data_IF_203458234422
#
_entry.id   IF_203458234422
#
_cell.length_a   1.000
_cell.length_b   1.000
_cell.length_c   1.000
_cell.angle_alpha   90.00
_cell.angle_beta   90.00
_cell.angle_gamma   90.00
#
_symmetry.space_group_name_H-M   'P 1'
#
loop_
_entity.id
_entity.type
_entity.pdbx_description
1 polymer ?
#
# COMPACT_ATOMS: atom_id res chain seq x y z
N UNK A 1 1.50 9.32 11.56
CA UNK A 1 1.28 10.55 10.84
C UNK A 1 2.07 10.32 9.09
N UNK A 2 0.18 10.65 8.67
CA UNK A 2 0.17 10.26 7.16
C UNK A 2 0.18 11.66 6.15
N UNK A 3 0.66 11.85 5.43
CA UNK A 3 0.41 12.63 4.19
C UNK A 3 -1.30 13.09 3.66
N UNK A 4 -1.86 13.91 3.78
CA UNK A 4 -2.83 13.74 2.77
C UNK A 4 -2.95 13.22 1.38
N UNK A 5 -1.80 13.88 0.76
CA UNK A 5 -1.44 14.08 -0.09
C UNK A 5 -0.70 12.53 -1.23
N UNK A 6 -0.66 11.64 -0.19
CA UNK A 6 -0.51 10.21 -0.17
C UNK A 6 -1.40 9.50 -1.53
N UNK A 7 -0.78 9.77 -2.75
CA UNK A 7 -1.73 8.68 -3.75
C UNK A 7 -1.29 7.26 -4.57
N UNK A 8 -0.83 6.65 -3.20
CA UNK A 8 -0.63 5.56 -3.30
C UNK A 8 -1.52 4.43 -2.59
N UNK A 9 -1.57 3.08 -3.12
CA UNK A 9 -2.58 1.61 -3.13
C UNK A 9 -1.72 0.49 -3.18
N UNK A 10 -2.65 0.02 -2.05
CA UNK A 10 -2.16 -1.68 -1.97
C UNK A 10 -2.74 -2.58 -3.02
N UNK A 11 -2.26 -3.27 -3.93
CA UNK A 11 -3.09 -3.93 -4.57
C UNK A 11 -2.84 -5.38 -4.27
N UNK A 12 -3.46 -6.23 -3.93
CA UNK A 12 -3.23 -7.42 -4.23
C UNK A 12 -3.90 -8.25 -5.00
N UNK A 13 -2.80 -9.21 -5.20
CA UNK A 13 -3.24 -9.90 -6.51
C UNK A 13 -3.18 -11.82 -5.95
N UNK A 14 -4.09 -12.29 -6.29
CA UNK A 14 -4.34 -13.46 -5.94
C UNK A 14 -4.23 -14.09 -7.50
N UNK A 15 -4.17 -15.78 -7.28
CA UNK A 15 -4.11 -16.88 -8.46
C UNK A 15 -5.63 -17.54 -8.43
N UNK A 16 -6.71 -17.85 -9.15
CA UNK A 16 -7.10 -18.34 -9.79
C UNK A 16 -7.17 -19.94 -9.68
N UNK A 17 -6.09 -20.04 -9.59
CA UNK A 17 -5.88 -21.61 -9.64
C UNK A 17 -4.76 -22.55 -8.11
N UNK A 18 -4.26 -21.86 -7.45
CA UNK A 18 -3.89 -21.98 -6.41
C UNK A 18 -3.88 -20.89 -5.30
N UNK A 19 -3.31 -21.04 -4.06
CA UNK A 19 -3.65 -19.96 -3.33
C UNK A 19 -2.57 -19.00 -2.36
N UNK A 20 -1.63 -18.81 -4.06
CA UNK A 20 -1.23 -17.42 -4.12
C UNK A 20 -1.73 -16.30 -4.40
N UNK A 21 -1.08 -15.68 -2.85
CA UNK A 21 -1.24 -14.00 -2.98
C UNK A 21 -0.44 -13.15 -2.98
N UNK A 22 -0.12 -12.23 -3.41
CA UNK A 22 0.74 -11.03 -3.47
C UNK A 22 0.28 -9.92 -3.23
N UNK A 23 0.79 -8.91 -2.31
CA UNK A 23 0.45 -7.45 -2.27
C UNK A 23 1.86 -6.90 -2.92
N UNK A 24 1.09 -5.64 -3.40
CA UNK A 24 2.34 -4.26 -4.21
C UNK A 24 1.53 -3.09 -3.62
N UNK A 25 2.38 -2.26 -3.25
CA UNK A 25 2.00 -0.78 -3.44
C UNK A 25 2.73 0.02 -4.69
N UNK A 26 1.86 1.02 -5.16
CA UNK A 26 2.07 1.33 -5.48
C UNK A 26 0.94 2.84 -6.29
N UNK A 27 0.82 3.56 -7.73
CA UNK A 27 0.56 4.89 -7.28
C UNK A 27 -0.69 4.47 -7.93
N UNK A 28 -1.83 5.17 -7.39
CA UNK A 28 -3.25 4.73 -8.47
C UNK A 28 -3.40 4.45 -9.67
N UNK A 29 -2.52 5.63 -10.01
CA UNK A 29 -2.79 5.83 -12.15
C UNK A 29 -1.58 4.49 -12.89
N UNK A 30 -0.63 4.24 -11.74
CA UNK A 30 -0.10 2.71 -12.35
C UNK A 30 -0.93 1.28 -11.99
N UNK A 31 -1.82 1.01 -11.46
CA UNK A 31 -2.94 0.54 -11.46
C UNK A 31 -3.14 -0.37 -12.57
N UNK A 32 -3.96 0.63 -13.66
CA UNK A 32 -4.50 -0.04 -14.60
C UNK A 32 -3.39 -1.01 -15.92
N UNK A 33 -2.03 -0.46 -15.97
CA UNK A 33 -1.02 -0.73 -16.34
C UNK A 33 -0.49 -2.24 -15.73
N UNK A 34 -0.79 -2.28 -14.55
CA UNK A 34 -0.37 -3.32 -13.97
C UNK A 34 -1.33 -4.28 -14.06
N UNK A 35 -1.89 -4.03 -14.10
CA UNK A 35 -3.66 -5.25 -14.21
C UNK A 35 -3.42 -5.54 -15.60
N UNK A 36 -3.07 -4.98 -16.75
CA UNK A 36 -3.07 -5.58 -18.02
C UNK A 36 -1.71 -6.18 -18.10
N UNK A 37 -0.48 -5.71 -17.05
CA UNK A 37 0.45 -6.70 -17.37
C UNK A 37 0.56 -8.24 -17.04
N UNK A 38 -0.66 -8.25 -16.10
CA UNK A 38 -0.97 -9.08 -15.39
C UNK A 38 -1.54 -10.86 -16.02
N UNK A 39 -1.98 -9.91 -17.31
CA UNK A 39 -2.92 -11.09 -18.58
C UNK A 39 -1.49 -11.90 -19.10
N UNK A 40 -2.15 -13.09 -19.04
CA UNK A 40 -1.16 -14.28 -20.04
C UNK A 40 0.23 -14.28 -18.67
N UNK A 41 0.39 -13.74 -17.61
CA UNK A 41 1.75 -14.20 -16.93
C UNK A 41 1.39 -15.23 -16.07
N UNK A 42 2.48 -16.35 -15.91
CA UNK A 42 2.01 -17.39 -15.37
C UNK A 42 2.67 -17.31 -13.85
N UNK A 43 1.81 -17.92 -13.15
CA UNK A 43 1.42 -17.77 -11.59
C UNK A 43 2.82 -18.46 -10.96
N UNK A 44 3.70 -17.45 -10.12
CA UNK A 44 5.34 -17.89 -9.60
C UNK A 44 5.04 -19.11 -9.06
N UNK A 45 4.12 -19.47 -8.11
CA UNK A 45 3.98 -20.86 -7.45
C UNK A 45 3.14 -22.39 -8.48
N UNK A 46 1.96 -21.90 -9.37
CA UNK A 46 1.44 -23.10 -9.90
C UNK A 46 1.98 -22.97 -11.55
N UNK A 47 2.53 -22.33 -12.05
CA UNK A 47 2.59 -21.89 -13.33
C UNK A 47 1.47 -21.53 -14.76
N UNK A 48 0.10 -21.63 -14.00
CA UNK A 48 -0.74 -21.31 -14.41
C UNK A 48 -1.11 -20.14 -14.69
N UNK A 49 -1.75 -19.15 -15.97
CA UNK A 49 -1.27 -17.83 -16.36
C UNK A 49 -3.14 -17.68 -15.84
N UNK A 50 -3.01 -17.11 -14.26
CA UNK A 50 -4.63 -17.15 -14.01
C UNK A 50 -3.99 -16.11 -12.85
N UNK A 51 -3.54 -15.08 -12.62
CA UNK A 51 -3.05 -13.87 -11.72
C UNK A 51 -4.23 -12.71 -12.09
N UNK A 52 -4.63 -12.42 -11.58
CA UNK A 52 -5.40 -11.35 -11.38
C UNK A 52 -5.65 -10.27 -10.13
N UNK A 53 -6.18 -9.02 -10.03
CA UNK A 53 -5.88 -8.21 -9.16
C UNK A 53 -7.72 -8.55 -8.36
N UNK A 54 -7.56 -8.92 -7.03
CA UNK A 54 -8.19 -9.36 -6.40
C UNK A 54 -8.77 -7.86 -5.67
N UNK A 55 -7.98 -7.12 -4.67
CA UNK A 55 -8.57 -6.05 -4.53
C UNK A 55 -7.77 -4.50 -4.62
N UNK A 56 -7.97 -3.77 -4.44
CA UNK A 56 -7.24 -2.54 -4.52
C UNK A 56 -7.41 -1.30 -3.39
N UNK A 57 -6.77 -1.24 -2.42
CA UNK A 57 -7.37 -0.37 -1.20
C UNK A 57 -6.52 1.05 -0.96
N UNK A 58 -6.76 2.29 -0.76
CA UNK A 58 -5.67 3.12 -0.49
C UNK A 58 -5.10 3.01 0.66
N UNK A 59 -3.78 3.43 0.27
CA UNK A 59 -2.51 3.22 1.35
C UNK A 59 -3.04 3.83 2.76
N UNK A 60 -3.68 4.80 2.63
CA UNK A 60 -4.25 6.04 4.07
C UNK A 60 -5.24 4.93 4.40
N UNK A 61 -6.34 4.42 3.95
CA UNK A 61 -6.94 3.43 5.15
C UNK A 61 -6.72 2.14 5.49
N UNK A 62 -5.48 1.92 4.64
CA UNK A 62 -5.01 0.62 4.92
C UNK A 62 -4.33 0.83 6.36
N UNK A 63 -3.53 1.43 6.68
CA UNK A 63 -2.70 2.22 7.71
C UNK A 63 -3.62 2.56 8.60
N UNK A 64 -4.45 3.26 8.55
CA UNK A 64 -5.71 3.59 9.09
C UNK A 64 -6.08 2.55 10.13
N UNK A 65 -6.35 1.34 9.43
CA UNK A 65 -6.90 0.00 10.08
C UNK A 65 -6.35 -0.51 10.82
N UNK A 66 -4.94 -0.79 10.26
CA UNK A 66 -3.79 -1.17 11.13
C UNK A 66 -3.22 -0.51 11.95
N UNK A 67 -3.71 0.88 11.87
CA UNK A 67 -3.51 1.73 13.59
C UNK A 67 -4.65 1.27 14.86
N UNK A 68 -5.66 1.51 13.87
CA UNK A 68 -7.27 0.76 14.54
C UNK A 68 -6.39 0.02 15.47
N UNK A 69 -6.41 -1.05 14.79
CA UNK A 69 -6.23 -2.68 14.69
C UNK A 69 -4.86 -2.88 16.09
N UNK A 70 -3.83 -1.91 16.33
CA UNK A 70 -3.10 -1.78 17.37
C UNK A 70 -3.29 -0.92 17.79
N UNK A 71 -4.18 -0.22 18.02
CA UNK A 71 -4.13 1.18 19.27
C UNK A 71 -3.23 2.02 19.04
N UNK A 72 -2.96 2.31 18.03
CA UNK A 72 -1.76 3.14 17.47
C UNK A 72 -2.70 4.67 16.96
N UNK A 73 -2.22 5.92 17.36
CA UNK A 73 -2.90 7.12 17.12
C UNK A 73 -2.72 7.28 15.74
N UNK A 74 -3.60 7.30 14.76
CA UNK A 74 -4.03 8.33 13.19
C UNK A 74 -3.65 9.61 13.46
N UNK A 75 -2.75 10.28 12.68
CA UNK A 75 -2.64 12.08 12.61
C UNK A 75 -2.17 12.21 11.06
N UNK A 76 -3.61 12.79 10.26
CA UNK A 76 -3.40 13.24 8.71
C UNK A 76 -2.55 14.75 8.73
N UNK A 77 -1.78 14.53 7.78
CA UNK A 77 -1.38 16.28 7.61
C UNK A 77 -1.75 16.94 6.06
N UNK A 78 -2.49 18.10 6.23
CA UNK A 78 -2.49 18.32 4.81
C UNK A 78 -1.23 18.77 4.20
N UNK A 79 -1.24 18.52 2.92
CA UNK A 79 0.05 19.06 2.20
C UNK A 79 0.28 20.25 2.07
N UNK A 80 -0.80 21.40 2.50
CA UNK A 80 -0.80 22.51 2.75
C UNK A 80 0.45 23.43 3.97
N UNK A 81 0.76 22.55 4.65
CA UNK A 81 1.27 23.05 5.69
C UNK A 81 2.74 22.81 6.07
N UNK A 82 3.70 23.57 6.69
CA UNK A 82 4.86 22.87 6.78
C UNK A 82 5.10 21.57 7.29
N UNK A 83 4.81 21.24 7.95
CA UNK A 83 5.02 19.95 8.67
C UNK A 83 4.73 18.83 7.39
N UNK A 84 3.48 18.91 7.14
CA UNK A 84 2.96 18.16 5.86
C UNK A 84 3.35 18.02 4.66
N UNK A 85 4.31 19.01 4.04
CA UNK A 85 5.15 19.42 3.09
C UNK A 85 6.46 18.79 3.61
N UNK A 86 6.74 18.57 4.81
CA UNK A 86 8.21 17.98 4.93
C UNK A 86 8.04 16.35 5.34
N UNK A 87 6.92 16.10 5.62
CA UNK A 87 6.70 14.54 6.07
C UNK A 87 6.60 14.17 4.68
N UNK A 88 5.90 14.75 3.44
CA UNK A 88 5.80 14.23 1.84
C UNK A 88 6.96 13.90 1.60
N UNK A 89 7.92 15.14 1.48
CA UNK A 89 9.16 14.97 0.85
C UNK A 89 10.46 14.76 1.38
N UNK A 90 10.69 14.22 2.84
CA UNK A 90 11.56 14.03 3.25
C UNK A 90 11.31 12.30 3.22
N UNK A 91 10.29 12.32 3.93
CA UNK A 91 9.74 10.55 4.56
C UNK A 91 8.76 10.14 3.04
N UNK A 92 8.54 10.64 2.49
CA UNK A 92 7.57 10.02 1.40
C UNK A 92 5.88 9.66 1.71
N UNK A 93 5.67 11.03 2.57
CA UNK A 93 4.47 11.07 3.46
C UNK A 93 3.78 10.30 4.30
N UNK A 94 4.90 8.97 5.07
CA UNK A 94 4.58 8.07 5.97
C UNK A 94 5.83 8.29 7.07
N UNK A 95 5.10 8.43 7.93
CA UNK A 95 6.32 8.14 8.99
C UNK A 95 5.05 7.37 10.33
N UNK A 96 6.23 7.08 11.16
CA UNK A 96 5.14 6.42 12.39
C UNK A 96 6.56 7.08 13.60
N UNK A 97 5.76 7.19 15.18
CA UNK A 97 6.83 7.29 15.91
C UNK A 97 6.25 6.27 17.02
N UNK A 98 7.25 5.01 17.51
CA UNK A 98 7.41 3.60 18.15
C UNK A 98 7.29 3.86 19.38
N UNK A 99 6.81 3.18 20.08
CA UNK A 99 6.37 2.99 21.42
C UNK A 99 7.92 2.64 22.09
N UNK A 100 8.84 1.68 21.38
CA UNK A 100 9.99 1.20 21.80
C UNK A 100 10.55 1.09 20.39
N UNK A 101 11.77 1.46 20.24
CA UNK A 101 12.87 0.88 19.78
C UNK A 101 12.88 -0.61 18.80
N UNK A 102 12.98 -0.68 17.82
CA UNK A 102 12.87 -1.91 17.27
C UNK A 102 14.07 -2.56 16.65
N UNK A 103 14.43 -3.95 17.34
CA UNK A 103 15.94 -4.47 17.40
C UNK A 103 15.51 -4.34 15.84
N UNK A 104 16.90 -3.97 14.80
CA UNK A 104 17.15 -4.22 13.49
C UNK A 104 18.18 -5.25 13.16
#
# INVERSE_FOLDING_TARGET
MLSEDIELVRVTVKCTSCDYTKQETMKNREVLEFKQSLNGKPCPKCNVPSLFVANVKELIDELADLAEETGADVEILSGETEEGQMLKKSFGGIAAILRYKTSN
#
